data_IF_232661837082
#
_entry.id   IF_232661837082
#
_cell.length_a   1.000
_cell.length_b   1.000
_cell.length_c   1.000
_cell.angle_alpha   90.00
_cell.angle_beta   90.00
_cell.angle_gamma   90.00
#
_symmetry.space_group_name_H-M   'P 1'
#
loop_
_entity.id
_entity.type
_entity.pdbx_description
1 polymer ?
#
# COMPACT_ATOMS: atom_id res chain seq x y z
N UNK A 1 9.26 -19.48 25.48
CA UNK A 1 8.34 -19.61 23.87
C UNK A 1 7.02 -19.16 24.60
N UNK A 2 6.66 -18.14 24.03
CA UNK A 2 5.11 -17.64 24.33
C UNK A 2 4.81 -16.65 23.25
N UNK A 3 4.41 -17.31 22.31
CA UNK A 3 3.66 -16.85 21.26
C UNK A 3 2.71 -15.96 21.90
N UNK A 4 2.66 -14.57 21.48
CA UNK A 4 1.64 -13.36 22.17
C UNK A 4 1.48 -12.64 20.78
N UNK A 5 0.98 -12.89 19.71
CA UNK A 5 -0.21 -11.96 19.36
C UNK A 5 -0.25 -12.87 18.41
N UNK A 6 -1.41 -13.50 18.77
CA UNK A 6 -2.49 -14.10 17.57
C UNK A 6 -3.22 -12.87 16.59
N UNK A 7 -2.76 -12.08 16.00
CA UNK A 7 -3.44 -11.61 15.39
C UNK A 7 -3.79 -12.68 14.14
N UNK A 8 -5.21 -13.07 14.24
CA UNK A 8 -6.39 -13.63 13.26
C UNK A 8 -5.64 -12.66 12.05
N UNK A 9 -5.75 -13.66 11.14
CA UNK A 9 -5.58 -12.77 9.74
C UNK A 9 -6.84 -12.90 9.50
N UNK A 10 -7.99 -11.68 10.05
CA UNK A 10 -8.81 -11.63 9.51
C UNK A 10 -8.71 -11.58 8.04
N UNK A 11 -8.93 -11.73 7.20
CA UNK A 11 -8.84 -11.93 5.57
C UNK A 11 -9.63 -10.51 5.13
N UNK A 12 -8.44 -9.83 5.30
CA UNK A 12 -8.71 -8.77 4.42
C UNK A 12 -8.72 -9.18 2.92
N UNK A 13 -10.42 -9.93 2.60
CA UNK A 13 -10.38 -9.73 1.37
C UNK A 13 -10.51 -9.04 0.57
N UNK A 14 -9.62 -8.59 -0.25
CA UNK A 14 -9.70 -7.36 -1.21
C UNK A 14 -10.67 -7.19 -1.46
N UNK A 15 -11.35 -5.97 -1.18
CA UNK A 15 -12.72 -5.55 -1.15
C UNK A 15 -12.67 -5.75 -3.11
N UNK A 16 -14.62 -6.00 -3.03
CA UNK A 16 -15.15 -5.99 -4.65
C UNK A 16 -13.88 -5.13 -6.06
N UNK A 17 -12.96 -5.80 -6.51
CA UNK A 17 -12.00 -5.40 -7.71
C UNK A 17 -13.13 -4.00 -8.07
N UNK A 18 -12.30 -2.83 -7.40
CA UNK A 18 -13.21 -1.45 -8.04
C UNK A 18 -13.29 -1.69 -8.85
N UNK A 19 -14.41 -1.80 -9.99
CA UNK A 19 -14.94 -1.35 -10.75
C UNK A 19 -14.48 0.60 -11.31
N UNK A 20 -14.01 0.92 -10.73
CA UNK A 20 -13.25 2.38 -10.56
C UNK A 20 -12.49 3.02 -11.80
N UNK A 21 -12.12 3.78 -12.23
CA UNK A 21 -11.09 4.39 -13.29
C UNK A 21 -9.70 3.43 -13.07
N UNK A 22 -8.83 3.55 -13.99
CA UNK A 22 -8.34 2.22 -14.27
C UNK A 22 -7.38 2.59 -12.83
N UNK A 23 -6.77 2.59 -11.27
CA UNK A 23 -5.72 2.33 -10.92
C UNK A 23 -4.34 2.66 -10.96
N UNK A 24 -3.96 3.82 -10.89
CA UNK A 24 -1.88 4.03 -11.42
C UNK A 24 -1.49 2.70 -10.77
N UNK A 25 -0.47 2.47 -11.41
CA UNK A 25 -0.18 1.19 -10.72
C UNK A 25 1.29 1.89 -9.70
N UNK A 26 1.69 1.39 -8.77
CA UNK A 26 2.87 1.78 -7.61
C UNK A 26 3.82 1.09 -8.87
N UNK A 27 4.96 2.50 -8.71
CA UNK A 27 6.84 2.77 -9.74
C UNK A 27 7.02 1.63 -8.74
N UNK A 28 6.95 1.56 -7.76
CA UNK A 28 7.67 0.65 -6.35
C UNK A 28 7.80 -1.13 -6.96
N UNK A 29 5.98 -1.22 -6.92
CA UNK A 29 6.09 -2.84 -6.63
C UNK A 29 5.45 -3.03 -7.60
N UNK A 30 4.88 -2.49 -8.08
CA UNK A 30 4.10 -2.61 -9.46
C UNK A 30 2.27 -3.15 -9.30
N UNK A 31 1.98 -2.80 -7.90
CA UNK A 31 0.82 -2.99 -7.75
C UNK A 31 -0.07 -2.14 -8.00
N UNK A 32 -1.87 -2.08 -8.08
CA UNK A 32 -2.48 -1.43 -8.04
C UNK A 32 -2.89 -0.37 -6.74
N UNK A 33 -2.41 0.86 -6.94
CA UNK A 33 -2.62 1.89 -6.15
C UNK A 33 -4.12 2.05 -5.71
N UNK A 34 -4.17 2.45 -4.38
CA UNK A 34 -5.40 3.02 -3.95
C UNK A 34 -6.06 4.33 -4.93
N UNK A 35 -4.69 5.25 -5.36
CA UNK A 35 -5.19 5.83 -6.35
C UNK A 35 -5.01 5.81 -7.66
N UNK A 36 -6.13 6.96 -8.28
CA UNK A 36 -6.76 7.11 -9.92
C UNK A 36 -5.61 7.23 -10.73
N UNK A 37 -5.36 6.62 -12.13
CA UNK A 37 -4.62 6.97 -12.97
C UNK A 37 -4.38 8.53 -13.25
N UNK A 38 -5.55 9.23 -12.47
CA UNK A 38 -5.55 10.87 -12.78
C UNK A 38 -5.01 11.81 -11.65
N UNK A 39 -4.43 10.61 -10.55
CA UNK A 39 -3.30 11.36 -9.80
C UNK A 39 -1.93 11.97 -9.84
N UNK A 40 -2.17 13.10 -10.29
CA UNK A 40 -0.40 13.87 -10.59
C UNK A 40 0.37 13.85 -9.56
N UNK A 41 1.42 12.64 -10.17
CA UNK A 41 2.97 13.16 -9.37
C UNK A 41 3.35 12.09 -9.43
N UNK A 42 4.11 11.25 -9.13
CA UNK A 42 5.02 10.16 -8.88
C UNK A 42 3.56 8.87 -8.30
N UNK A 43 3.39 8.09 -8.46
CA UNK A 43 2.17 7.02 -8.07
C UNK A 43 3.08 6.02 -6.97
N UNK A 44 2.99 6.25 -5.52
CA UNK A 44 3.53 5.48 -4.88
C UNK A 44 2.25 4.58 -4.42
N UNK A 45 1.80 3.83 -3.79
CA UNK A 45 1.14 2.78 -2.83
C UNK A 45 1.09 4.06 -1.29
N UNK A 46 0.69 3.60 -0.84
CA UNK A 46 0.28 4.21 0.50
C UNK A 46 1.09 3.37 1.89
N UNK A 47 1.32 2.16 1.02
CA UNK A 47 2.26 1.15 1.78
C UNK A 47 4.00 1.66 1.28
N UNK A 48 4.26 1.85 0.24
CA UNK A 48 5.61 2.24 -0.05
C UNK A 48 5.80 4.04 0.26
N UNK A 49 4.98 4.78 0.09
CA UNK A 49 5.05 6.15 1.06
C UNK A 49 5.17 6.33 2.48
N UNK A 50 4.67 5.57 3.00
CA UNK A 50 4.90 5.35 4.43
C UNK A 50 6.12 4.63 4.88
N UNK A 51 6.74 3.77 4.03
CA UNK A 51 8.16 2.82 4.12
C UNK A 51 9.28 4.30 3.66
N UNK A 52 8.79 5.04 2.61
CA UNK A 52 9.55 6.11 2.10
C UNK A 52 10.63 7.36 3.71
N UNK A 53 8.59 7.89 3.93
CA UNK A 53 8.83 8.48 5.17
C UNK A 53 9.57 7.80 6.41
N UNK A 54 9.47 6.47 6.39
CA UNK A 54 9.89 6.02 7.99
C UNK A 54 11.50 5.56 7.64
N UNK A 55 11.89 5.03 6.36
CA UNK A 55 13.60 5.43 5.81
C UNK A 55 14.04 6.52 6.04
N UNK A 56 13.59 7.82 6.16
CA UNK A 56 14.06 9.05 5.93
C UNK A 56 14.08 9.50 7.78
N UNK A 57 12.90 9.04 7.93
CA UNK A 57 12.86 9.18 9.56
C UNK A 57 14.08 8.73 10.70
N UNK A 58 14.26 7.40 10.06
CA UNK A 58 15.13 6.56 10.95
C UNK A 58 16.54 6.09 10.32
N UNK A 59 16.82 7.00 8.93
CA UNK A 59 18.66 7.26 8.82
C UNK A 59 19.17 8.16 9.14
N UNK A 60 18.72 8.47 10.69
CA UNK A 60 20.20 9.60 11.55
C UNK A 60 20.75 8.72 11.81
#
# INVERSE_FOLDING_TARGET
MSDYCGTEAETASPGPAADGPPYAECVLCQKPSEYPESHKGITLCPVCEWQEAQRTACSG
#
